data_IF_206814011379
#
_entry.id   IF_206814011379
#
_cell.length_a   1.000
_cell.length_b   1.000
_cell.length_c   1.000
_cell.angle_alpha   90.00
_cell.angle_beta   90.00
_cell.angle_gamma   90.00
#
_symmetry.space_group_name_H-M   'P 1'
#
loop_
_entity.id
_entity.type
_entity.pdbx_description
1 polymer ?
#
# COMPACT_ATOMS: atom_id res chain seq x y z
N UNK A 1 14.95 -10.72 -0.48
CA UNK A 1 15.21 -9.66 -0.81
C UNK A 1 16.54 -9.42 -0.13
N UNK A 2 17.81 -8.58 -0.22
CA UNK A 2 18.82 -8.29 0.41
C UNK A 2 18.39 -7.65 1.84
N UNK A 3 18.87 -8.34 3.10
CA UNK A 3 19.12 -7.19 4.18
C UNK A 3 19.78 -5.51 4.04
N UNK A 4 20.26 -5.46 2.86
CA UNK A 4 21.04 -3.91 2.93
C UNK A 4 20.38 -3.23 1.85
N UNK A 5 18.91 -3.51 1.21
CA UNK A 5 18.38 -2.98 0.37
C UNK A 5 17.89 -2.82 1.42
N UNK A 6 17.00 -3.27 2.52
CA UNK A 6 15.52 -3.00 3.62
C UNK A 6 16.45 -1.80 4.14
N UNK A 7 17.67 -2.09 4.39
CA UNK A 7 17.82 -0.72 5.30
C UNK A 7 18.32 0.32 4.89
N UNK A 8 18.78 0.09 3.77
CA UNK A 8 18.70 1.51 2.65
C UNK A 8 17.64 2.22 2.44
N UNK A 9 16.57 1.78 2.15
CA UNK A 9 15.01 2.11 2.30
C UNK A 9 14.75 3.25 3.31
N UNK A 10 14.75 2.17 4.98
CA UNK A 10 14.66 2.81 6.24
C UNK A 10 15.71 3.96 5.96
N UNK A 11 16.96 3.92 6.04
CA UNK A 11 17.77 5.46 5.84
C UNK A 11 16.78 6.22 5.21
N UNK A 12 16.81 6.39 3.73
CA UNK A 12 15.72 6.87 3.04
C UNK A 12 15.23 7.70 3.36
N UNK A 13 14.07 6.74 4.11
CA UNK A 13 12.77 7.57 4.35
C UNK A 13 13.21 7.86 5.88
N UNK A 14 14.19 8.05 6.90
CA UNK A 14 14.27 8.90 7.80
C UNK A 14 14.88 9.97 7.34
N UNK A 15 15.79 10.01 6.53
CA UNK A 15 16.42 11.18 5.92
C UNK A 15 15.34 12.09 5.02
N UNK A 16 14.43 11.48 4.14
CA UNK A 16 14.02 12.18 3.24
C UNK A 16 12.54 12.56 3.70
N UNK A 17 12.00 12.33 4.71
CA UNK A 17 10.74 12.37 5.81
C UNK A 17 9.50 12.79 4.22
N UNK A 18 9.44 11.66 3.72
CA UNK A 18 8.37 11.76 2.33
C UNK A 18 7.00 11.96 3.05
N UNK A 19 6.55 13.47 2.31
CA UNK A 19 5.06 13.51 2.53
C UNK A 19 4.24 13.16 1.98
N UNK A 20 3.08 12.19 2.35
CA UNK A 20 2.41 11.58 1.65
C UNK A 20 1.09 11.93 2.21
N UNK A 21 0.44 11.78 1.02
CA UNK A 21 -0.75 12.63 1.04
C UNK A 21 -1.92 11.07 0.64
N UNK A 22 -2.56 11.12 2.05
CA UNK A 22 -3.02 10.06 1.98
C UNK A 22 -4.87 10.25 1.84
N UNK A 23 -5.58 9.82 0.97
CA UNK A 23 -6.47 9.63 0.59
C UNK A 23 -6.91 8.19 0.84
N UNK A 24 -7.87 7.64 2.16
CA UNK A 24 -7.87 6.55 2.62
C UNK A 24 -9.11 6.00 3.58
N UNK A 25 -9.45 5.34 3.78
CA UNK A 25 -10.68 5.10 4.32
C UNK A 25 -10.92 5.32 5.78
N UNK A 26 -12.19 5.77 6.20
CA UNK A 26 -12.57 6.21 7.61
C UNK A 26 -12.33 5.28 9.08
N UNK A 27 -11.63 3.83 8.33
CA UNK A 27 -11.71 3.29 9.76
C UNK A 27 -9.93 2.82 10.29
N UNK A 28 -9.15 3.41 9.03
CA UNK A 28 -7.63 3.02 9.41
C UNK A 28 -7.15 4.52 9.46
N UNK A 29 -7.72 5.84 9.36
CA UNK A 29 -6.76 7.15 8.92
C UNK A 29 -5.84 7.01 10.13
N UNK A 30 -6.57 6.83 11.55
CA UNK A 30 -5.15 7.35 13.03
C UNK A 30 -4.22 6.48 12.55
N UNK A 31 -4.51 5.06 12.26
CA UNK A 31 -3.25 4.01 12.42
C UNK A 31 -2.41 4.25 11.12
N UNK A 32 -2.85 4.75 9.89
CA UNK A 32 -2.10 4.67 8.65
C UNK A 32 -1.40 6.05 9.09
N UNK A 33 -1.69 7.46 9.60
CA UNK A 33 -0.90 8.31 9.73
C UNK A 33 0.17 7.92 10.90
N UNK A 34 0.05 6.68 12.21
CA UNK A 34 0.94 6.59 12.94
C UNK A 34 2.07 5.65 12.12
N UNK A 35 1.40 5.03 11.46
CA UNK A 35 2.63 3.97 11.07
C UNK A 35 3.59 4.77 10.43
N UNK A 36 3.43 5.99 9.73
CA UNK A 36 3.93 6.32 8.75
C UNK A 36 4.67 7.42 9.61
N UNK A 37 4.29 7.63 10.53
CA UNK A 37 5.13 8.62 11.59
C UNK A 37 6.16 7.87 12.00
N UNK A 38 5.87 6.35 12.71
CA UNK A 38 6.50 5.80 12.82
C UNK A 38 8.09 5.23 12.39
N UNK A 39 7.94 5.73 11.00
CA UNK A 39 8.31 5.17 9.61
C UNK A 39 9.53 6.82 9.50
N UNK A 40 9.18 7.98 10.13
CA UNK A 40 9.65 9.43 9.94
C UNK A 40 9.27 9.80 8.84
N UNK A 41 8.03 9.18 8.43
CA UNK A 41 7.72 10.55 6.82
C UNK A 41 6.67 11.24 7.81
N UNK A 42 5.89 12.16 6.76
CA UNK A 42 5.08 12.79 6.90
C UNK A 42 3.36 12.61 6.12
N UNK A 43 2.56 12.08 6.95
CA UNK A 43 0.97 12.27 6.31
C UNK A 43 0.31 12.98 6.43
N UNK A 44 -0.43 13.51 5.55
CA UNK A 44 -1.38 14.13 5.40
C UNK A 44 -2.59 13.44 4.64
N UNK A 45 -3.84 13.90 5.53
CA UNK A 45 -5.20 13.48 4.69
C UNK A 45 -6.25 14.59 4.23
N UNK A 46 -5.56 15.02 3.03
CA UNK A 46 -6.53 16.18 2.32
C UNK A 46 -7.86 15.70 1.84
N UNK A 47 -8.96 15.83 2.21
CA UNK A 47 -9.94 15.17 1.65
C UNK A 47 -11.36 16.32 0.83
N UNK A 48 -10.90 17.49 0.70
CA UNK A 48 -11.96 18.81 -0.32
C UNK A 48 -11.28 18.22 -1.32
N UNK A 49 -11.95 18.34 -2.54
CA UNK A 49 -12.00 18.14 -3.91
C UNK A 49 -11.02 19.19 -4.48
N UNK A 50 -11.09 20.48 -3.48
CA UNK A 50 -10.16 21.79 -3.89
C UNK A 50 -8.82 21.99 -3.17
N UNK A 51 -8.46 21.19 -2.01
CA UNK A 51 -7.55 21.28 -1.42
C UNK A 51 -6.67 20.14 -1.86
N UNK A 52 -7.58 18.84 -1.83
CA UNK A 52 -6.65 17.59 -2.52
C UNK A 52 -6.13 17.75 -4.03
N UNK A 53 -6.50 18.74 -4.61
CA UNK A 53 -5.99 18.99 -6.36
C UNK A 53 -4.81 19.73 -5.99
N UNK A 54 -4.71 20.75 -5.33
CA UNK A 54 -3.83 21.48 -4.86
C UNK A 54 -2.54 20.54 -3.84
N UNK A 55 -3.04 19.89 -3.06
CA UNK A 55 -2.14 19.35 -1.89
C UNK A 55 -1.46 18.31 -2.66
N UNK A 56 -2.09 17.26 -3.72
CA UNK A 56 -1.72 16.74 -4.75
C UNK A 56 -0.36 16.47 -5.27
N UNK A 57 -0.01 17.67 -5.74
CA UNK A 57 0.82 18.30 -6.60
C UNK A 57 2.25 18.60 -5.83
N UNK A 58 1.67 18.96 -4.23
CA UNK A 58 2.82 19.36 -3.46
C UNK A 58 3.43 18.63 -2.87
N UNK A 59 2.80 17.16 -2.38
CA UNK A 59 2.87 15.66 -2.22
C UNK A 59 4.40 15.52 -2.56
N UNK A 60 4.99 14.49 -1.83
CA UNK A 60 5.91 13.74 -2.66
C UNK A 60 5.27 12.57 -2.97
N UNK A 61 4.31 11.66 -2.40
CA UNK A 61 3.28 11.11 -3.24
C UNK A 61 1.54 10.73 -2.49
N UNK A 62 1.37 9.71 -2.98
CA UNK A 62 -0.42 9.86 -3.04
C UNK A 62 -0.80 8.75 -2.84
N UNK A 63 -1.62 8.39 -1.84
CA UNK A 63 -2.33 7.00 -1.65
C UNK A 63 -3.61 7.30 -1.74
N UNK A 64 -4.38 6.51 -3.17
CA UNK A 64 -6.08 6.17 -2.83
C UNK A 64 -6.49 4.28 -2.28
N UNK A 65 -6.99 5.01 -1.63
CA UNK A 65 -7.52 3.67 -0.90
C UNK A 65 -9.67 4.19 -0.65
N UNK A 66 -10.09 2.75 -1.53
CA UNK A 66 -11.24 2.61 -1.91
C UNK A 66 -11.93 2.29 -0.84
N UNK A 67 -11.52 1.75 0.32
CA UNK A 67 -11.97 1.19 1.59
C UNK A 67 -13.59 1.71 2.52
N UNK A 68 -13.84 2.75 2.19
CA UNK A 68 -15.36 3.74 2.30
C UNK A 68 -15.52 4.42 1.62
N UNK A 69 -15.25 4.14 0.24
CA UNK A 69 -15.67 5.05 -0.85
C UNK A 69 -17.38 5.63 -1.30
N UNK A 70 -16.97 6.88 -1.08
CA UNK A 70 -18.72 7.30 -1.93
C UNK A 70 -18.05 8.48 -2.67
N UNK A 71 -19.28 9.15 -3.30
CA UNK A 71 -19.43 9.60 -5.11
C UNK A 71 -18.83 10.69 -4.46
N UNK A 72 -18.66 11.78 -3.38
CA UNK A 72 -17.76 12.68 -2.94
C UNK A 72 -16.33 12.43 -3.36
N UNK A 73 -16.20 11.57 -2.20
CA UNK A 73 -14.64 11.06 -1.93
C UNK A 73 -14.07 10.47 -3.46
N UNK A 74 -15.20 9.93 -4.44
CA UNK A 74 -14.83 9.51 -5.27
C UNK A 74 -14.40 10.49 -6.61
N UNK A 75 -14.92 11.66 -6.33
CA UNK A 75 -14.63 12.96 -7.16
C UNK A 75 -13.70 13.70 -6.60
N UNK A 76 -12.54 13.67 -5.40
CA UNK A 76 -12.07 14.24 -4.48
C UNK A 76 -10.32 13.63 -5.28
N UNK A 77 -10.75 12.41 -4.83
CA UNK A 77 -9.34 11.19 -5.09
C UNK A 77 -9.12 11.40 -6.97
N UNK A 78 -10.11 11.43 -7.86
CA UNK A 78 -9.97 11.51 -9.15
C UNK A 78 -9.31 13.31 -9.58
N UNK A 79 -9.67 13.93 -8.66
CA UNK A 79 -8.87 15.17 -8.97
C UNK A 79 -7.48 15.60 -8.25
N UNK A 80 -7.27 14.68 -7.28
CA UNK A 80 -5.74 14.45 -6.44
C UNK A 80 -5.22 13.51 -7.53
N UNK A 81 -5.47 12.51 -8.18
CA UNK A 81 -4.72 11.35 -9.01
C UNK A 81 -4.33 12.35 -10.58
N UNK A 82 -5.00 13.37 -10.98
CA UNK A 82 -5.02 13.89 -11.98
C UNK A 82 -4.16 14.80 -11.52
N UNK A 83 -4.23 15.81 -10.83
CA UNK A 83 -2.96 16.81 -10.14
C UNK A 83 -1.66 15.92 -10.02
N UNK A 84 -1.32 14.53 -8.81
CA UNK A 84 -0.24 13.84 -9.32
C UNK A 84 0.09 13.93 -10.44
N UNK A 85 -0.29 13.22 -11.10
CA UNK A 85 -0.07 12.87 -12.65
C UNK A 85 0.62 14.20 -13.25
N UNK A 86 -0.12 15.29 -13.32
CA UNK A 86 0.64 16.24 -13.79
C UNK A 86 1.39 17.15 -13.52
N UNK A 87 1.41 16.87 -12.03
CA UNK A 87 2.99 17.48 -11.10
C UNK A 87 4.18 16.15 -11.29
N UNK A 88 4.02 15.36 -11.68
CA UNK A 88 4.89 13.78 -12.05
C UNK A 88 4.97 13.26 -10.56
N UNK A 89 3.95 13.11 -9.59
CA UNK A 89 3.93 13.09 -8.03
C UNK A 89 3.76 11.19 -8.11
N UNK A 90 4.27 10.04 -7.82
CA UNK A 90 3.93 9.08 -7.65
C UNK A 90 2.49 8.62 -6.98
N UNK A 91 1.59 8.00 -7.64
CA UNK A 91 0.82 7.94 -6.72
C UNK A 91 0.30 6.20 -6.81
N UNK A 92 -0.59 5.93 -5.21
CA UNK A 92 -0.24 4.32 -4.92
C UNK A 92 -2.00 4.10 -5.19
N UNK A 93 -2.74 2.68 -5.77
CA UNK A 93 -3.75 2.23 -5.73
C UNK A 93 -3.81 1.19 -4.34
N UNK A 94 -4.78 1.64 -3.28
CA UNK A 94 -5.11 0.05 -2.53
C UNK A 94 -6.56 -0.24 -3.07
N UNK A 95 -6.90 -1.44 -3.77
CA UNK A 95 -8.16 -1.62 -4.20
C UNK A 95 -9.16 -1.97 -3.42
N UNK A 96 -9.47 -1.96 -2.14
CA UNK A 96 -9.78 -2.61 -0.91
C UNK A 96 -11.46 -2.87 -1.37
N UNK A 97 -11.37 -4.76 -1.40
CA UNK A 97 -13.25 -5.32 -1.66
C UNK A 97 -13.50 -4.75 -3.31
N UNK A 98 -12.12 -4.64 -3.95
CA UNK A 98 -12.64 -4.56 -5.55
C UNK A 98 -12.46 -6.07 -5.86
N UNK A 99 -13.73 -6.26 -7.05
CA UNK A 99 -14.29 -7.48 -7.21
C UNK A 99 -16.07 -7.53 -6.74
N UNK A 100 -15.88 -7.48 -5.73
CA UNK A 100 -16.79 -7.88 -4.56
C UNK A 100 -17.96 -6.93 -4.55
N UNK A 101 -17.54 -5.23 -4.67
CA UNK A 101 -18.25 -4.18 -4.40
C UNK A 101 -18.40 -3.65 -6.05
N UNK A 102 -19.47 -3.65 -6.96
CA UNK A 102 -19.41 -2.85 -8.15
C UNK A 102 -19.02 -1.70 -8.15
N UNK A 103 -19.33 -0.81 -7.17
CA UNK A 103 -18.99 0.85 -7.23
C UNK A 103 -17.79 1.12 -7.31
N UNK A 104 -17.02 0.09 -6.22
CA UNK A 104 -15.35 0.26 -6.35
C UNK A 104 -14.83 -0.25 -6.97
N UNK A 105 -15.16 -1.51 -7.73
CA UNK A 105 -14.32 -2.01 -8.97
C UNK A 105 -14.64 -0.86 -10.18
N UNK A 106 -15.28 -0.58 -10.68
CA UNK A 106 -15.92 0.13 -11.02
C UNK A 106 -14.63 1.67 -11.74
N UNK A 107 -14.55 2.23 -10.05
CA UNK A 107 -13.80 3.46 -10.63
C UNK A 107 -12.17 2.69 -9.78
N UNK A 108 -12.00 1.48 -9.56
CA UNK A 108 -10.83 0.61 -9.67
C UNK A 108 -9.92 0.93 -11.26
N UNK A 109 -10.77 0.47 -11.81
CA UNK A 109 -10.81 0.46 -13.04
C UNK A 109 -10.48 1.76 -14.26
N UNK A 110 -11.44 2.92 -13.60
CA UNK A 110 -10.91 4.25 -13.92
C UNK A 110 -9.78 4.61 -13.84
N UNK A 111 -9.52 4.41 -12.44
CA UNK A 111 -8.19 4.61 -11.86
C UNK A 111 -7.03 4.16 -12.50
N UNK A 112 -7.56 2.93 -12.84
CA UNK A 112 -5.85 2.02 -14.03
C UNK A 112 -5.76 2.93 -15.16
N UNK A 113 -6.40 3.53 -16.14
CA UNK A 113 -6.08 4.49 -17.13
C UNK A 113 -5.05 5.49 -16.47
N UNK A 114 -5.26 5.98 -15.69
CA UNK A 114 -4.02 6.84 -15.09
C UNK A 114 -2.99 6.62 -14.25
N UNK A 115 -2.84 5.27 -14.88
CA UNK A 115 -1.01 4.50 -14.70
C UNK A 115 -0.64 5.07 -12.55
N UNK A 116 -0.98 4.19 -11.68
CA UNK A 116 -0.39 4.27 -10.76
C UNK A 116 1.28 4.15 -10.55
N UNK A 117 1.96 4.48 -9.69
CA UNK A 117 3.04 3.70 -9.78
C UNK A 117 3.08 2.78 -8.90
N UNK A 118 2.38 2.27 -8.31
CA UNK A 118 2.06 0.97 -7.50
C UNK A 118 0.68 0.53 -7.43
N UNK A 119 0.21 -0.94 -7.56
CA UNK A 119 -0.97 -1.38 -6.92
C UNK A 119 -0.46 -2.06 -5.87
N UNK A 120 -1.52 -2.11 -4.72
CA UNK A 120 -1.09 -2.72 -3.68
C UNK A 120 -2.49 -3.62 -2.94
N UNK A 121 -3.01 -4.49 -3.48
CA UNK A 121 -4.22 -5.04 -2.81
C UNK A 121 -3.81 -6.80 -2.66
N UNK A 122 -5.11 -7.45 -1.70
CA UNK A 122 -4.89 -8.77 -1.32
C UNK A 122 -4.96 -10.01 -2.75
N UNK A 123 -4.93 -11.20 -2.93
CA UNK A 123 -4.77 -12.17 -4.10
C UNK A 123 -6.80 -11.83 -5.10
N UNK A 124 -7.42 -11.53 -4.28
CA UNK A 124 -8.90 -11.71 -5.09
C UNK A 124 -9.48 -10.28 -5.48
N UNK A 125 -8.39 -9.38 -4.89
CA UNK A 125 -8.26 -7.85 -5.41
C UNK A 125 -7.76 -7.89 -6.63
N UNK A 126 -6.71 -8.40 -6.41
CA UNK A 126 -5.42 -7.83 -7.70
C UNK A 126 -5.99 -9.00 -9.37
N UNK A 127 -6.39 -10.23 -8.67
CA UNK A 127 -7.49 -11.22 -9.75
C UNK A 127 -8.44 -10.32 -10.68
N UNK A 128 -9.88 -9.71 -9.36
CA UNK A 128 -10.55 -8.70 -10.05
C UNK A 128 -10.22 -7.32 -10.95
N UNK A 129 -9.21 -6.91 -10.46
CA UNK A 129 -8.73 -5.54 -11.27
C UNK A 129 -7.91 -6.29 -12.54
N UNK A 130 -7.57 -7.45 -12.68
CA UNK A 130 -6.71 -7.73 -13.80
C UNK A 130 -8.19 -8.61 -15.03
N UNK A 131 -9.14 -8.21 -14.67
CA UNK A 131 -10.54 -8.89 -15.42
C UNK A 131 -10.40 -10.50 -15.33
N UNK A 132 -9.05 -10.82 -14.65
CA UNK A 132 -9.27 -12.57 -14.28
C UNK A 132 -10.53 -13.53 -13.72
N UNK A 133 -11.51 -12.81 -13.42
CA UNK A 133 -12.60 -13.11 -12.75
C UNK A 133 -12.89 -14.74 -13.30
N UNK A 134 -12.42 -16.08 -12.83
CA UNK A 134 -13.54 -16.75 -13.18
C UNK A 134 -14.35 -16.63 -11.94
N UNK A 135 -15.46 -16.59 -12.07
CA UNK A 135 -16.91 -16.52 -11.37
C UNK A 135 -16.83 -16.04 -10.12
N UNK A 136 -17.56 -15.12 -9.83
CA UNK A 136 -17.81 -14.51 -8.42
C UNK A 136 -18.43 -15.68 -7.17
N UNK A 137 -17.08 -15.57 -6.70
CA UNK A 137 -17.36 -15.68 -5.72
C UNK A 137 -16.59 -15.26 -4.21
N UNK A 138 -17.63 -15.13 -3.03
CA UNK A 138 -17.45 -13.89 -2.22
C UNK A 138 -16.08 -13.99 -1.27
N UNK A 139 -16.00 -13.05 -0.72
CA UNK A 139 -14.93 -11.96 -0.41
C UNK A 139 -14.11 -12.93 0.83
N UNK A 140 -14.07 -14.04 0.93
CA UNK A 140 -13.28 -15.05 2.10
C UNK A 140 -12.92 -16.49 1.18
N UNK A 141 -11.38 -16.15 1.06
CA UNK A 141 -10.28 -16.94 1.63
C UNK A 141 -10.06 -18.39 1.12
N UNK A 142 -10.34 -18.43 -0.24
CA UNK A 142 -9.27 -19.46 -0.90
C UNK A 142 -8.22 -19.16 -1.88
N UNK A 143 -8.51 -18.16 -2.45
CA UNK A 143 -6.98 -17.39 -3.45
C UNK A 143 -5.85 -17.58 -2.77
N UNK A 144 -4.78 -18.10 -3.04
CA UNK A 144 -3.60 -17.93 -2.90
C UNK A 144 -2.93 -16.71 -3.18
N UNK A 145 -1.69 -15.80 -2.59
CA UNK A 145 -0.69 -15.09 -3.01
C UNK A 145 -0.21 -15.62 -4.88
N UNK A 146 -0.04 -16.67 -4.59
CA UNK A 146 0.48 -17.98 -6.03
C UNK A 146 -0.29 -18.24 -7.03
N UNK A 147 -1.59 -18.30 -6.67
CA UNK A 147 -2.85 -17.64 -7.48
C UNK A 147 -2.62 -17.30 -8.13
N UNK A 148 -2.54 -15.70 -8.05
CA UNK A 148 -2.76 -14.52 -7.90
C UNK A 148 -1.46 -13.71 -8.74
N UNK A 149 -0.32 -14.26 -8.83
CA UNK A 149 0.57 -14.23 -9.31
C UNK A 149 0.62 -13.83 -11.10
N UNK A 150 0.24 -14.89 -11.84
CA UNK A 150 -0.17 -14.60 -13.25
C UNK A 150 -1.20 -13.67 -13.67
N UNK A 151 -2.24 -13.14 -12.56
CA UNK A 151 -3.02 -11.97 -12.35
C UNK A 151 -2.08 -10.67 -12.45
N UNK A 152 -1.19 -10.51 -11.25
CA UNK A 152 -0.35 -9.43 -11.26
C UNK A 152 0.24 -9.11 -12.09
N UNK A 153 1.74 -10.04 -12.50
CA UNK A 153 2.47 -10.05 -13.77
C UNK A 153 1.56 -9.49 -14.64
N UNK A 154 0.82 -9.95 -15.45
CA UNK A 154 -0.25 -9.36 -16.70
C UNK A 154 -1.26 -8.07 -16.23
N UNK A 155 -1.26 -7.60 -15.09
CA UNK A 155 -1.85 -6.21 -14.76
C UNK A 155 -0.68 -5.33 -14.56
N UNK A 156 0.91 -5.48 -14.35
CA UNK A 156 1.46 -4.68 -14.06
C UNK A 156 2.29 -4.50 -15.36
N UNK A 157 2.11 -5.70 -16.40
CA UNK A 157 2.48 -5.31 -17.99
C UNK A 157 1.59 -3.89 -18.65
N UNK A 158 0.25 -4.36 -18.46
CA UNK A 158 -0.80 -3.65 -18.66
C UNK A 158 -0.75 -1.84 -18.18
N UNK A 159 -0.81 -2.28 -17.40
CA UNK A 159 -0.79 -0.39 -16.41
C UNK A 159 0.46 0.50 -16.59
N UNK A 160 1.15 -0.64 -16.92
CA UNK A 160 2.79 -0.19 -16.45
C UNK A 160 3.50 -0.27 -15.11
N UNK A 161 3.20 -0.45 -13.89
CA UNK A 161 3.02 -0.39 -12.73
C UNK A 161 3.76 -1.82 -11.87
N UNK A 162 4.26 -1.21 -10.97
CA UNK A 162 4.53 -2.11 -9.44
C UNK A 162 3.24 -2.82 -9.13
N UNK A 163 2.98 -4.35 -9.11
CA UNK A 163 2.03 -5.09 -8.45
C UNK A 163 2.51 -5.64 -7.07
N UNK A 164 1.67 -5.39 -6.04
CA UNK A 164 2.01 -5.73 -4.86
C UNK A 164 0.95 -6.76 -4.46
N UNK A 165 1.07 -8.11 -4.40
CA UNK A 165 0.28 -9.23 -3.48
C UNK A 165 0.41 -9.50 -2.48
N UNK A 166 -0.49 -9.33 -1.64
CA UNK A 166 -0.21 -9.10 0.23
C UNK A 166 -0.98 -10.64 0.45
N UNK A 167 -0.18 -11.36 1.60
CA UNK A 167 -0.63 -12.51 2.17
C UNK A 167 0.44 -12.95 2.89
N UNK A 168 0.07 -14.49 3.24
CA UNK A 168 1.74 -14.73 3.74
C UNK A 168 2.78 -14.78 3.48
N UNK A 169 3.04 -14.78 1.88
CA UNK A 169 4.03 -14.04 1.60
C UNK A 169 3.41 -13.52 0.38
N UNK A 170 4.15 -12.28 0.26
CA UNK A 170 4.05 -10.99 -0.43
C UNK A 170 4.48 -11.46 -1.78
N UNK A 171 3.64 -11.23 -2.97
CA UNK A 171 4.59 -10.72 -4.32
C UNK A 171 4.49 -9.50 -4.70
N UNK A 172 5.53 -9.11 -5.17
CA UNK A 172 5.79 -7.63 -5.63
C UNK A 172 6.47 -8.06 -7.00
N UNK A 173 5.99 -7.41 -8.32
CA UNK A 173 5.93 -7.15 -9.98
C UNK A 173 5.97 -6.43 -10.59
N UNK A 174 6.88 -6.34 -11.12
CA UNK A 174 6.75 -5.09 -12.69
C UNK A 174 6.53 -5.89 -13.84
N UNK A 175 6.15 -7.59 -14.02
CA UNK A 175 5.50 -7.89 -14.95
C UNK A 175 6.30 -8.53 -15.29
N UNK A 176 7.86 -8.22 -15.55
CA UNK A 176 9.11 -9.35 -15.67
C UNK A 176 10.04 -10.13 -14.30
N UNK A 177 9.87 -9.23 -13.31
CA UNK A 177 10.88 -9.43 -12.27
C UNK A 177 9.78 -9.62 -11.38
N UNK A 178 9.59 -10.69 -10.33
CA UNK A 178 9.04 -10.79 -9.19
C UNK A 178 9.80 -11.29 -8.07
N UNK A 179 9.73 -10.35 -7.02
CA UNK A 179 10.27 -10.56 -5.55
C UNK A 179 9.41 -11.47 -4.88
N UNK A 180 9.75 -12.38 -3.90
CA UNK A 180 8.97 -12.73 -2.87
C UNK A 180 9.43 -12.19 -1.22
N UNK A 181 8.72 -12.19 -0.76
CA UNK A 181 9.05 -11.40 1.06
C UNK A 181 7.86 -12.41 1.77
N UNK A 182 8.38 -13.14 2.15
CA UNK A 182 7.76 -14.02 3.68
C UNK A 182 7.86 -13.18 4.73
N UNK A 183 7.17 -13.86 5.81
CA UNK A 183 7.66 -13.39 7.07
C UNK A 183 6.29 -12.84 7.94
N UNK A 184 6.42 -12.07 8.59
CA UNK A 184 5.40 -11.49 9.74
C UNK A 184 4.50 -12.66 10.12
N UNK A 185 3.14 -12.15 10.56
CA UNK A 185 2.36 -12.96 11.81
C UNK A 185 0.82 -13.09 11.43
N UNK A 186 0.26 -14.28 11.28
CA UNK A 186 -1.04 -14.49 11.00
C UNK A 186 -2.12 -13.47 12.10
N UNK A 187 -1.41 -12.90 13.58
CA UNK A 187 -1.89 -11.95 14.31
C UNK A 187 -2.41 -10.33 13.54
N UNK A 188 -1.54 -10.41 12.51
CA UNK A 188 -1.82 -8.54 11.93
C UNK A 188 -2.74 -8.78 10.88
N UNK A 189 -3.43 -10.23 10.57
CA UNK A 189 -4.84 -10.09 10.16
C UNK A 189 -6.33 -9.64 11.10
N UNK A 190 -5.53 -9.97 12.13
CA UNK A 190 -6.53 -9.75 12.85
C UNK A 190 -6.70 -8.26 14.08
N UNK A 191 -5.66 -7.43 13.17
CA UNK A 191 -5.63 -6.02 13.45
C UNK A 191 -6.11 -5.06 12.43
N UNK A 192 -7.33 -4.24 12.35
CA UNK A 192 -7.80 -3.71 11.27
C UNK A 192 -6.56 -2.58 10.85
N UNK A 193 -6.65 -2.37 9.55
CA UNK A 193 -5.85 -1.27 8.91
C UNK A 193 -4.30 -1.89 8.79
N UNK A 194 -3.83 -3.42 8.91
CA UNK A 194 -2.68 -3.53 9.12
C UNK A 194 -2.15 -3.36 7.00
N UNK A 195 -3.11 -4.38 6.41
CA UNK A 195 -3.46 -3.93 5.05
C UNK A 195 -3.24 -2.60 4.46
N UNK A 196 -3.96 -1.55 4.92
CA UNK A 196 -4.00 -0.15 4.54
C UNK A 196 -2.80 0.66 4.57
N UNK A 197 -2.51 0.20 5.87
CA UNK A 197 -1.02 1.41 6.48
C UNK A 197 0.28 0.52 5.73
N UNK A 198 0.19 -0.72 5.10
CA UNK A 198 1.01 -1.18 4.53
C UNK A 198 1.09 -0.44 2.83
N UNK A 199 -0.38 -0.17 2.58
CA UNK A 199 -0.30 0.56 1.22
C UNK A 199 0.73 2.33 1.36
N UNK A 200 -0.08 2.51 2.19
CA UNK A 200 0.37 3.61 2.50
C UNK A 200 2.06 3.95 2.92
N UNK A 201 2.74 3.07 3.29
CA UNK A 201 4.12 3.32 3.15
C UNK A 201 4.90 2.61 1.61
N UNK A 202 4.16 1.94 1.04
CA UNK A 202 4.45 1.81 -0.13
C UNK A 202 3.93 2.73 -1.19
N UNK A 203 3.49 4.01 -0.44
CA UNK A 203 3.01 5.00 -1.50
C UNK A 203 4.16 5.97 -1.14
N UNK A 204 4.86 5.88 0.09
CA UNK A 204 6.00 6.81 0.92
C UNK A 204 7.46 6.02 0.07
N UNK A 205 7.32 4.86 0.02
CA UNK A 205 8.74 3.92 -0.65
C UNK A 205 8.50 4.29 -2.40
N UNK A 206 7.34 4.60 -3.06
CA UNK A 206 7.59 4.91 -4.10
C UNK A 206 7.92 6.68 -4.82
N UNK A 207 8.62 7.20 -3.27
CA UNK A 207 8.83 8.29 -3.85
C UNK A 207 10.12 8.49 -3.85
N UNK A 208 11.23 7.76 -3.24
CA UNK A 208 12.32 7.29 -3.05
C UNK A 208 13.16 7.15 -4.36
N UNK A 209 14.66 7.61 -4.63
CA UNK A 209 15.70 7.11 -5.53
C UNK A 209 15.39 5.56 -5.39
N UNK A 210 15.93 5.12 -6.82
CA UNK A 210 16.32 3.99 -6.71
C UNK A 210 15.80 2.63 -7.61
N UNK A 211 15.76 1.76 -7.56
CA UNK A 211 14.60 1.07 -8.40
C UNK A 211 13.21 0.50 -7.46
N UNK A 212 12.28 1.29 -8.01
CA UNK A 212 10.74 1.27 -7.60
C UNK A 212 10.84 -0.88 -7.13
N UNK A 213 10.60 -1.28 -7.30
CA UNK A 213 10.50 -2.45 -7.22
C UNK A 213 11.16 -3.09 -6.13
N UNK A 214 12.38 -3.22 -5.98
CA UNK A 214 13.20 -3.05 -4.63
C UNK A 214 12.45 -2.20 -3.79
N UNK A 215 12.22 -1.18 -4.15
CA UNK A 215 11.66 0.12 -2.67
C UNK A 215 9.85 -0.24 -1.94
N UNK A 216 9.42 -0.83 -3.30
CA UNK A 216 8.32 -1.73 -3.12
C UNK A 216 8.14 -2.86 -2.05
N UNK A 217 9.05 -4.02 -2.23
CA UNK A 217 9.58 -4.94 -1.48
C UNK A 217 10.11 -5.07 -0.39
N UNK A 218 10.92 -3.55 -0.55
CA UNK A 218 11.17 -3.53 0.70
C UNK A 218 10.41 -2.94 2.01
N UNK A 219 9.13 -2.32 1.60
CA UNK A 219 7.80 -1.61 2.29
C UNK A 219 7.17 -2.52 3.00
N UNK A 220 6.70 -4.25 2.06
CA UNK A 220 6.60 -5.31 2.59
C UNK A 220 7.07 -5.84 3.21
N UNK A 221 8.55 -6.45 3.50
CA UNK A 221 9.61 -6.70 4.28
C UNK A 221 9.70 -5.89 5.36
N UNK A 222 9.89 -4.35 5.62
CA UNK A 222 9.54 -4.14 7.14
C UNK A 222 8.20 -3.75 7.76
N UNK A 223 7.35 -3.90 7.01
CA UNK A 223 5.99 -4.44 7.76
C UNK A 223 5.58 -5.93 8.27
N UNK A 224 6.34 -6.55 7.30
CA UNK A 224 6.51 -7.96 7.81
C UNK A 224 7.49 -8.06 9.41
N UNK A 225 8.76 -7.49 9.06
CA UNK A 225 9.47 -7.66 10.20
C UNK A 225 9.20 -6.68 11.48
N UNK A 226 7.99 -5.59 11.67
CA UNK A 226 7.66 -4.90 12.40
C UNK A 226 6.85 -5.92 13.02
N UNK A 227 6.13 -6.57 12.24
CA UNK A 227 4.68 -7.53 12.59
C UNK A 227 4.79 -8.71 13.72
N UNK A 228 6.23 -9.03 12.97
CA UNK A 228 6.63 -10.61 13.54
C UNK A 228 7.03 -10.00 14.86
N UNK A 229 8.28 -8.85 15.20
CA UNK A 229 8.63 -8.21 16.02
C UNK A 229 7.39 -7.83 17.23
N UNK A 230 6.47 -7.32 16.62
CA UNK A 230 5.37 -6.74 17.94
C UNK A 230 4.63 -8.45 18.06
N UNK A 231 4.54 -9.42 17.51
CA UNK A 231 4.13 -10.66 18.19
C UNK A 231 4.65 -11.22 19.09
N UNK A 232 6.39 -11.32 19.13
CA UNK A 232 6.94 -11.29 20.14
C UNK A 232 6.87 -10.74 21.66
N UNK A 233 6.25 -9.52 21.60
CA UNK A 233 5.81 -8.97 23.17
C UNK A 233 4.61 -8.53 23.58
N UNK A 234 3.76 -8.40 22.12
CA UNK A 234 2.23 -8.74 22.63
C UNK A 234 1.54 -9.74 23.63
N UNK A 235 0.71 -9.31 23.94
CA UNK A 235 -0.40 -10.42 24.56
C UNK A 235 -2.16 -10.71 23.79
N UNK A 236 -2.00 -9.92 22.55
CA UNK A 236 -3.18 -10.54 22.11
C UNK A 236 -3.19 -8.94 21.05
N UNK A 237 -4.81 -9.01 20.49
CA UNK A 237 -4.80 -7.74 19.24
C UNK A 237 -4.63 -5.69 19.74
N UNK A 238 -4.97 -6.04 20.81
CA UNK A 238 -4.97 -4.66 21.57
C UNK A 238 -3.42 -4.46 21.75
N UNK A 239 -2.62 -5.06 22.24
CA UNK A 239 -1.08 -4.87 22.58
C UNK A 239 -0.21 -4.96 21.58
N UNK A 240 -0.84 -5.34 20.74
CA UNK A 240 -0.32 -5.47 19.32
C UNK A 240 0.34 -3.90 18.53
N UNK A 241 -1.35 -3.47 18.60
CA UNK A 241 -1.15 -2.21 17.87
C UNK A 241 0.25 -1.23 18.34
N UNK A 242 0.19 -0.99 19.35
CA UNK A 242 1.69 0.24 20.15
C UNK A 242 2.63 -1.26 19.89
N UNK A 243 3.05 -2.29 19.99
CA UNK A 243 4.14 -3.40 19.27
C UNK A 243 4.62 -3.04 18.22
N UNK A 244 3.44 -2.95 17.78
CA UNK A 244 3.74 -2.86 15.71
C UNK A 244 4.14 -1.12 16.03
N UNK A 245 4.03 -0.55 16.11
CA UNK A 245 4.18 1.17 16.48
C UNK A 245 6.16 1.34 16.98
N UNK A 246 5.85 0.84 17.78
CA UNK A 246 7.23 0.61 18.38
C UNK A 246 8.39 -0.32 17.52
N UNK A 247 7.88 -1.42 17.11
CA UNK A 247 8.90 -2.28 16.41
C UNK A 247 9.68 -1.35 15.02
N UNK A 248 8.84 -0.69 14.13
CA UNK A 248 8.58 0.11 13.76
C UNK A 248 9.65 1.45 13.39
N UNK A 249 9.13 2.07 14.68
CA UNK A 249 9.90 3.42 14.94
C UNK A 249 11.70 2.53 15.26
N UNK A 250 11.91 1.67 16.35
CA UNK A 250 12.99 0.94 16.56
C UNK A 250 13.65 0.44 15.23
N UNK A 251 13.02 0.21 14.30
CA UNK A 251 14.02 -0.47 12.56
C UNK A 251 14.60 1.26 12.09
N UNK A 252 13.70 1.80 12.21
CA UNK A 252 14.29 3.39 12.02
C UNK A 252 15.91 3.68 12.21
N UNK A 253 15.79 3.53 13.92
CA UNK A 253 16.78 4.14 14.66
C UNK A 253 17.76 2.89 14.56
N UNK A 254 17.51 2.04 14.33
CA UNK A 254 18.79 0.75 14.69
C UNK A 254 19.84 0.76 12.67
N UNK A 255 19.44 1.58 12.00
CA UNK A 255 20.09 1.83 11.23
C UNK A 255 20.52 3.55 10.98
N UNK A 256 20.06 4.14 12.32
CA UNK A 256 21.10 5.49 12.10
C UNK A 256 22.49 5.35 12.42
#
# INVERSE_FOLDING_TARGET
MSNTTKSLVLQQLASQSPLVHCMTNDVVQTFTANVLLALGCSPAMVIEPEEAEQFAAIAHGLLVNVGTLTAERRYAMKCAVNSAEQAKKPWVLDPVAAGALSFRTHFCHELLALKPAAIRGNASEIMALAGSSAGGRGVDSLNTTDDALPAAQLLARQAKTIVAISGEVDYITDGTRTFAVSGGHILMTRVVGTGCALSAVVAACCTLPGDRLQNVAAACAIMKQAGEAATQRCHGTGSFIPEFLDALYQSLCCDQ
#
